data_IF_144324413052
#
_entry.id   IF_144324413052
#
_cell.length_a   1.000
_cell.length_b   1.000
_cell.length_c   1.000
_cell.angle_alpha   90.00
_cell.angle_beta   90.00
_cell.angle_gamma   90.00
#
_symmetry.space_group_name_H-M   'P 1'
#
loop_
_entity.id
_entity.type
_entity.pdbx_description
1 polymer ?
#
# COMPACT_ATOMS: atom_id res chain seq x y z
N UNK A 1 51.91 -59.70 -3.63
CA UNK A 1 52.24 -58.41 -3.83
C UNK A 1 51.28 -57.55 -4.72
N UNK A 2 50.69 -56.38 -4.56
CA UNK A 2 50.20 -55.43 -5.10
C UNK A 2 48.34 -55.59 -4.90
N UNK A 3 47.98 -54.81 -3.58
CA UNK A 3 47.59 -53.72 -3.60
C UNK A 3 46.47 -53.27 -5.25
N UNK A 4 45.24 -52.71 -4.18
CA UNK A 4 44.13 -51.43 -4.59
C UNK A 4 43.21 -51.34 -3.66
N UNK A 5 43.39 -50.29 -3.21
CA UNK A 5 42.30 -49.69 -2.23
C UNK A 5 41.05 -49.02 -3.09
N UNK A 6 40.26 -49.42 -2.90
CA UNK A 6 38.68 -49.13 -3.09
C UNK A 6 38.39 -47.83 -2.76
N UNK A 7 38.61 -46.97 -3.64
CA UNK A 7 38.27 -45.43 -3.39
C UNK A 7 36.43 -45.21 -3.39
N UNK A 8 36.05 -45.21 -2.51
CA UNK A 8 34.33 -44.79 -2.11
C UNK A 8 34.35 -43.30 -2.60
N UNK A 9 34.07 -42.84 -3.61
CA UNK A 9 33.80 -41.35 -4.27
C UNK A 9 31.97 -41.17 -3.32
N UNK A 10 31.96 -40.44 -2.43
CA UNK A 10 30.75 -40.12 -1.54
C UNK A 10 30.48 -38.87 -2.19
N UNK A 11 29.08 -39.03 -3.08
CA UNK A 11 28.50 -37.71 -4.19
C UNK A 11 28.00 -37.12 -2.43
N UNK A 12 28.27 -35.49 -2.96
CA UNK A 12 27.38 -34.51 -2.12
C UNK A 12 26.25 -34.40 -2.59
N UNK A 13 24.91 -34.45 -1.68
CA UNK A 13 24.02 -33.83 -1.50
C UNK A 13 23.65 -32.63 -0.49
N UNK A 14 24.24 -31.59 -0.71
CA UNK A 14 24.14 -30.56 0.04
C UNK A 14 22.89 -30.26 0.38
N UNK A 15 22.34 -30.95 1.72
CA UNK A 15 20.95 -30.09 2.24
C UNK A 15 21.47 -29.03 2.91
N UNK A 16 20.80 -27.80 1.97
CA UNK A 16 20.49 -26.24 2.73
C UNK A 16 18.97 -26.24 2.63
N UNK A 17 19.05 -26.50 4.78
CA UNK A 17 17.62 -25.66 4.95
C UNK A 17 17.73 -24.38 4.94
N UNK A 18 17.43 -24.16 3.61
CA UNK A 18 16.71 -22.69 3.70
C UNK A 18 15.58 -22.29 4.71
N UNK A 19 16.19 -21.75 6.07
CA UNK A 19 15.06 -21.12 6.81
C UNK A 19 14.60 -20.33 5.50
N UNK A 20 12.77 -20.68 5.68
CA UNK A 20 12.22 -19.62 5.71
C UNK A 20 12.24 -18.57 6.83
N UNK A 21 13.17 -17.31 6.65
CA UNK A 21 12.56 -16.07 7.71
C UNK A 21 12.29 -15.23 6.97
N UNK A 22 10.60 -15.55 6.54
CA UNK A 22 10.17 -14.37 6.65
C UNK A 22 10.54 -13.12 7.76
N UNK A 23 10.48 -11.47 7.13
CA UNK A 23 10.21 -10.51 8.07
C UNK A 23 11.80 -10.13 8.08
N UNK A 24 12.11 -9.21 6.97
CA UNK A 24 12.63 -8.13 7.21
C UNK A 24 12.74 -7.48 5.57
N UNK A 25 11.59 -6.43 5.52
CA UNK A 25 11.11 -5.51 4.39
C UNK A 25 10.64 -4.70 4.81
N UNK A 26 10.49 -3.52 5.32
CA UNK A 26 10.40 -2.32 5.74
C UNK A 26 11.02 -1.05 6.31
N UNK A 27 12.56 -1.39 5.56
CA UNK A 27 13.34 -0.54 6.10
C UNK A 27 13.66 0.65 5.03
N UNK A 28 13.03 0.53 3.43
CA UNK A 28 13.62 1.38 2.37
C UNK A 28 12.52 1.94 1.73
N UNK A 29 11.34 2.05 2.16
CA UNK A 29 9.82 2.26 1.64
C UNK A 29 9.66 3.80 1.82
N UNK A 30 9.59 4.37 0.91
CA UNK A 30 9.08 5.99 0.73
C UNK A 30 7.89 6.58 0.79
N UNK A 31 7.50 6.94 2.21
CA UNK A 31 6.23 7.87 2.55
C UNK A 31 5.88 8.61 1.33
N UNK A 32 5.42 8.87 0.95
CA UNK A 32 4.56 10.46 -0.43
C UNK A 32 3.62 10.75 0.57
N UNK A 33 4.28 11.53 1.33
CA UNK A 33 3.19 12.95 2.67
C UNK A 33 3.34 14.11 1.74
N UNK A 34 2.24 14.41 1.80
CA UNK A 34 1.97 15.88 2.00
C UNK A 34 3.01 16.73 3.03
N UNK A 35 3.31 16.27 4.31
CA UNK A 35 3.63 17.15 4.95
C UNK A 35 5.91 17.34 4.39
N UNK A 36 6.38 16.46 3.41
CA UNK A 36 7.30 16.42 3.28
C UNK A 36 7.51 17.32 2.16
N UNK A 37 7.07 17.30 1.01
CA UNK A 37 6.74 17.99 -0.32
C UNK A 37 5.03 17.57 -1.16
N UNK A 38 4.77 17.85 -1.70
CA UNK A 38 3.14 17.87 -2.40
C UNK A 38 4.13 17.51 -3.67
N UNK A 39 4.24 16.04 -3.73
CA UNK A 39 4.29 14.72 -4.85
C UNK A 39 3.79 15.63 -6.04
N UNK A 40 4.56 15.19 -7.12
CA UNK A 40 3.76 15.12 -8.58
C UNK A 40 2.91 13.67 -8.79
N UNK A 41 2.10 14.36 -9.65
CA UNK A 41 1.23 13.40 -10.75
C UNK A 41 2.00 11.30 -10.37
N UNK A 42 3.28 11.69 -11.12
CA UNK A 42 4.20 10.86 -11.48
C UNK A 42 4.52 10.05 -10.22
N UNK A 43 5.31 10.71 -9.46
CA UNK A 43 6.00 10.45 -8.18
C UNK A 43 4.43 9.89 -7.27
N UNK A 44 3.25 10.10 -7.27
CA UNK A 44 2.48 9.31 -6.76
C UNK A 44 2.22 8.36 -7.66
N UNK A 45 1.90 8.09 -8.77
CA UNK A 45 1.68 6.99 -9.89
C UNK A 45 3.02 5.86 -9.52
N UNK A 46 4.26 6.18 -9.33
CA UNK A 46 5.14 5.36 -8.75
C UNK A 46 4.91 4.76 -7.68
N UNK A 47 4.56 5.48 -6.57
CA UNK A 47 4.20 4.97 -5.44
C UNK A 47 3.40 3.92 -5.34
N UNK A 48 2.34 4.55 -6.29
CA UNK A 48 0.68 3.52 -5.55
C UNK A 48 1.03 2.37 -7.40
N UNK A 49 1.31 2.17 -7.86
CA UNK A 49 1.65 1.89 -9.45
C UNK A 49 2.90 1.54 -9.62
N UNK A 50 4.07 0.79 -8.28
CA UNK A 50 5.85 0.29 -9.01
C UNK A 50 5.18 -0.65 -9.93
N UNK A 51 6.43 -0.53 -11.02
CA UNK A 51 6.63 -1.70 -11.81
C UNK A 51 6.28 -2.68 -12.28
N UNK A 52 7.00 -2.79 -10.63
CA UNK A 52 7.28 -4.31 -10.23
C UNK A 52 5.51 -5.08 -10.38
N UNK A 53 4.79 -4.65 -9.55
CA UNK A 53 3.28 -4.82 -9.67
C UNK A 53 2.58 -4.61 -10.91
N UNK A 54 3.11 -3.74 -12.14
CA UNK A 54 2.72 -4.54 -13.25
C UNK A 54 3.23 -5.20 -13.96
N UNK A 55 4.06 -5.29 -13.93
CA UNK A 55 5.21 -6.87 -14.45
C UNK A 55 4.63 -7.71 -14.18
N UNK A 56 4.11 -8.29 -12.72
CA UNK A 56 3.51 -9.30 -12.10
C UNK A 56 1.81 -9.31 -12.82
N UNK A 57 0.95 -8.40 -13.00
CA UNK A 57 -0.24 -7.95 -13.90
C UNK A 57 -0.07 -8.66 -14.86
N UNK A 58 1.22 -8.40 -15.77
CA UNK A 58 1.36 -9.00 -17.03
C UNK A 58 1.97 -10.38 -16.97
N UNK A 59 1.97 -10.89 -16.01
CA UNK A 59 2.82 -12.30 -15.72
C UNK A 59 1.18 -12.89 -15.35
N UNK A 60 0.66 -12.29 -14.40
CA UNK A 60 -0.91 -12.98 -14.14
C UNK A 60 -1.89 -13.05 -15.46
N UNK A 61 -1.95 -12.19 -16.29
CA UNK A 61 -2.52 -12.21 -17.66
C UNK A 61 -2.08 -13.16 -18.42
N UNK A 62 -0.98 -13.65 -18.72
CA UNK A 62 -0.43 -14.62 -19.60
C UNK A 62 -0.65 -15.90 -18.97
N UNK A 63 -0.58 -15.85 -17.40
CA UNK A 63 -0.45 -17.64 -16.77
C UNK A 63 -2.70 -17.51 -17.24
N UNK A 64 -3.17 -16.47 -17.30
CA UNK A 64 -4.93 -17.20 -17.20
C UNK A 64 -4.93 -16.83 -18.49
N UNK A 65 -4.58 -16.38 -19.69
CA UNK A 65 -4.56 -16.94 -21.15
C UNK A 65 -4.09 -18.54 -21.59
N UNK A 66 -3.09 -18.91 -20.41
CA UNK A 66 -2.82 -20.22 -20.40
C UNK A 66 -3.82 -21.28 -19.63
N UNK A 67 -5.06 -20.61 -19.33
CA UNK A 67 -6.15 -21.73 -18.61
C UNK A 67 -5.89 -21.44 -16.93
N UNK A 68 -4.66 -21.22 -16.33
CA UNK A 68 -4.28 -21.15 -14.89
C UNK A 68 -4.97 -19.89 -14.06
N UNK A 69 -4.95 -20.14 -12.78
CA UNK A 69 -5.64 -19.18 -12.44
C UNK A 69 -4.59 -18.12 -11.46
N UNK A 70 -4.26 -17.25 -11.68
CA UNK A 70 -3.01 -16.03 -11.34
C UNK A 70 -3.67 -16.42 -9.47
N UNK A 71 -2.67 -16.51 -8.98
CA UNK A 71 -2.72 -16.86 -7.50
C UNK A 71 -2.18 -14.97 -6.47
N UNK A 72 -1.55 -14.46 -7.56
CA UNK A 72 -0.56 -13.63 -6.68
C UNK A 72 -1.05 -12.47 -6.24
N UNK A 73 -1.24 -12.85 -4.74
CA UNK A 73 -1.79 -11.61 -4.05
C UNK A 73 -0.57 -10.14 -4.22
N UNK A 74 -0.72 -9.12 -4.26
CA UNK A 74 0.09 -8.10 -4.01
C UNK A 74 -0.01 -7.56 -2.76
N UNK A 75 0.79 -7.99 -1.46
CA UNK A 75 0.99 -7.41 -0.45
C UNK A 75 0.49 -5.84 -0.15
N UNK A 76 -0.60 -5.49 1.02
CA UNK A 76 -0.89 -4.44 0.98
C UNK A 76 0.56 -3.57 1.43
N UNK A 77 1.78 -4.05 2.15
CA UNK A 77 2.72 -3.57 2.81
C UNK A 77 4.17 -3.49 1.44
N UNK A 78 3.56 -3.70 0.49
CA UNK A 78 4.38 -3.60 -0.67
C UNK A 78 4.53 -2.27 -1.91
N UNK A 79 3.43 -1.18 -1.10
CA UNK A 79 2.96 -0.14 -1.63
C UNK A 79 3.61 0.87 -0.82
N UNK A 80 4.35 1.95 -1.55
CA UNK A 80 4.64 3.07 -1.15
C UNK A 80 3.84 3.72 0.00
N UNK A 81 3.88 4.11 1.06
CA UNK A 81 2.17 5.07 1.72
C UNK A 81 2.24 6.68 1.21
N UNK A 82 0.97 6.77 0.13
CA UNK A 82 0.36 8.29 -0.17
C UNK A 82 -0.54 8.12 0.94
N UNK A 83 -0.03 9.12 1.71
CA UNK A 83 -0.30 9.63 2.98
C UNK A 83 -1.15 11.26 2.97
N UNK A 84 -2.57 11.24 3.73
CA UNK A 84 -2.93 12.73 3.76
C UNK A 84 -3.22 12.78 4.89
N UNK A 85 -2.68 14.37 5.84
CA UNK A 85 -2.76 13.89 7.27
C UNK A 85 -4.53 15.09 6.99
N UNK A 86 -4.80 15.03 8.47
CA UNK A 86 -6.00 15.90 8.82
C UNK A 86 -5.42 16.22 10.42
N UNK A 87 -6.21 17.98 10.67
CA UNK A 87 -6.01 18.68 12.05
C UNK A 87 -6.35 17.39 12.71
N UNK A 88 -6.11 17.66 14.06
CA UNK A 88 -6.46 17.02 15.46
C UNK A 88 -8.20 17.09 15.68
N UNK A 89 -9.03 15.92 15.54
CA UNK A 89 -10.57 16.24 15.56
C UNK A 89 -11.19 16.41 14.24
N UNK A 90 -10.58 16.59 13.34
CA UNK A 90 -11.49 17.68 12.11
C UNK A 90 -10.97 16.05 10.54
N UNK A 91 -12.11 15.84 9.87
CA UNK A 91 -12.22 16.00 8.90
C UNK A 91 -12.65 16.20 7.46
N UNK A 92 -12.12 17.80 8.36
CA UNK A 92 -11.97 19.10 6.80
C UNK A 92 -10.72 18.78 5.99
N UNK A 93 -10.68 18.92 4.27
CA UNK A 93 -9.72 18.78 3.89
C UNK A 93 -8.93 20.50 3.53
N UNK A 94 -7.80 20.46 4.09
CA UNK A 94 -7.35 22.01 4.40
C UNK A 94 -6.69 22.15 2.53
N UNK A 95 -6.12 23.49 2.39
CA UNK A 95 -6.16 23.87 0.96
C UNK A 95 -4.70 23.24 0.53
N UNK A 96 -3.36 23.24 1.23
CA UNK A 96 -2.94 21.67 0.62
C UNK A 96 -2.79 20.45 0.45
N UNK A 97 -3.85 19.71 1.37
CA UNK A 97 -4.23 18.42 1.51
C UNK A 97 -5.11 18.25 0.24
N UNK A 98 -6.01 19.23 -0.35
CA UNK A 98 -6.95 19.37 -1.62
C UNK A 98 -5.49 19.25 -3.12
N UNK A 99 -4.22 19.95 -2.49
CA UNK A 99 -3.58 20.14 -4.09
C UNK A 99 -2.65 18.61 -4.20
N UNK A 100 -2.63 18.17 -2.85
CA UNK A 100 -1.96 17.23 -2.95
C UNK A 100 -3.28 15.91 -3.08
N UNK A 101 -4.54 15.69 -2.84
CA UNK A 101 -5.17 15.54 -3.97
C UNK A 101 -5.32 15.27 -5.21
N UNK A 102 -5.40 16.28 -5.67
CA UNK A 102 -5.21 16.79 -7.15
C UNK A 102 -4.11 15.99 -8.19
N UNK A 103 -2.85 15.51 -7.08
CA UNK A 103 -1.70 14.59 -7.61
C UNK A 103 -1.99 13.33 -7.59
N UNK A 104 -2.95 13.13 -6.71
CA UNK A 104 -3.46 11.30 -6.75
C UNK A 104 -4.89 11.29 -7.37
N UNK A 105 -5.60 12.31 -7.31
CA UNK A 105 -6.63 12.14 -8.47
C UNK A 105 -5.80 11.98 -9.80
N UNK A 106 -5.33 12.78 -10.20
CA UNK A 106 -4.31 12.67 -11.20
C UNK A 106 -3.80 11.67 -12.19
N UNK A 107 -2.53 10.79 -11.08
CA UNK A 107 -2.16 9.43 -10.46
C UNK A 107 -2.81 8.41 -11.09
N UNK A 108 -4.21 8.41 -10.29
CA UNK A 108 -5.32 7.34 -10.74
C UNK A 108 -5.98 7.55 -11.64
N UNK A 109 -6.19 8.66 -12.61
CA UNK A 109 -6.58 8.70 -14.23
C UNK A 109 -5.74 8.22 -14.84
N UNK A 110 -4.79 8.89 -14.83
CA UNK A 110 -3.56 8.17 -15.63
C UNK A 110 -3.00 6.52 -15.59
N UNK A 111 -3.68 6.10 -14.68
CA UNK A 111 -3.48 4.27 -14.28
C UNK A 111 -4.90 4.05 -14.81
N UNK A 112 -5.88 3.93 -14.83
CA UNK A 112 -6.92 3.63 -14.98
C UNK A 112 -7.67 2.60 -15.48
N UNK A 113 -6.51 1.78 -16.47
CA UNK A 113 -6.51 0.59 -17.16
C UNK A 113 -5.80 -0.36 -16.10
N UNK A 114 -5.13 -0.36 -15.04
CA UNK A 114 -4.18 -0.79 -14.10
C UNK A 114 -4.80 -1.32 -12.91
N UNK A 115 -6.03 -0.11 -12.19
CA UNK A 115 -6.73 -0.58 -11.52
C UNK A 115 -8.45 -0.90 -11.73
N UNK A 116 -9.37 -1.88 -10.95
CA UNK A 116 -10.51 -2.13 -11.07
C UNK A 116 -11.51 -1.13 -9.79
N UNK A 117 -11.28 -1.15 -8.83
CA UNK A 117 -11.88 -0.77 -7.62
C UNK A 117 -10.11 -0.08 -6.83
N UNK A 118 -10.86 0.84 -5.81
CA UNK A 118 -10.33 1.76 -5.26
C UNK A 118 -10.42 1.77 -3.75
N UNK A 119 -10.18 1.66 -2.62
CA UNK A 119 -10.47 1.64 -1.30
C UNK A 119 -9.75 2.48 -0.36
N UNK A 120 -10.57 3.29 0.02
CA UNK A 120 -9.83 4.32 0.88
C UNK A 120 -10.16 4.08 2.29
N UNK A 121 -8.92 3.91 3.14
CA UNK A 121 -8.99 3.87 4.71
C UNK A 121 -8.27 5.44 5.45
N UNK A 122 -9.41 5.31 6.27
CA UNK A 122 -9.15 6.57 7.09
C UNK A 122 -8.60 5.61 8.52
N UNK A 123 -7.38 6.43 9.01
CA UNK A 123 -7.14 6.01 10.71
C UNK A 123 -6.88 6.95 11.39
N UNK A 124 -6.93 6.53 12.79
CA UNK A 124 -6.37 7.58 13.96
C UNK A 124 -5.01 7.68 14.51
N UNK A 125 -4.93 8.46 15.33
CA UNK A 125 -4.36 8.01 16.95
C UNK A 125 -5.12 7.53 17.59
N UNK A 126 -4.63 7.26 18.80
CA UNK A 126 -5.07 6.58 20.02
C UNK A 126 -6.15 7.51 20.77
N UNK A 127 -6.09 9.27 20.56
CA UNK A 127 -6.31 9.96 20.98
C UNK A 127 -7.86 9.75 21.44
N UNK A 128 -8.47 10.33 22.26
CA UNK A 128 -10.14 10.41 22.19
C UNK A 128 -10.76 8.80 22.57
N UNK A 129 -12.18 8.82 22.36
CA UNK A 129 -12.46 8.18 22.66
C UNK A 129 -12.88 7.24 21.57
N UNK A 130 -12.78 5.63 21.53
CA UNK A 130 -13.56 5.07 20.39
C UNK A 130 -14.11 5.00 19.49
N UNK A 131 -15.62 5.32 20.26
CA UNK A 131 -17.09 5.28 19.13
C UNK A 131 -16.52 6.85 18.28
N UNK A 132 -15.25 7.86 18.78
CA UNK A 132 -15.34 9.31 18.37
C UNK A 132 -14.41 9.05 16.87
N UNK A 133 -13.45 8.04 17.52
CA UNK A 133 -12.09 7.82 15.90
C UNK A 133 -12.43 6.74 15.06
N UNK A 134 -14.00 5.77 14.99
CA UNK A 134 -14.82 5.15 14.21
C UNK A 134 -15.31 5.82 13.23
N UNK A 135 -15.91 7.14 13.90
CA UNK A 135 -16.98 7.79 13.35
C UNK A 135 -15.67 9.06 11.90
N UNK A 136 -14.77 9.23 12.79
CA UNK A 136 -13.63 10.53 12.29
C UNK A 136 -12.62 10.01 11.68
N UNK A 137 -12.56 8.21 11.26
CA UNK A 137 -11.91 7.55 10.28
C UNK A 137 -12.29 7.22 9.18
N UNK A 138 -13.89 7.25 9.51
CA UNK A 138 -14.97 6.71 8.03
C UNK A 138 -14.89 8.27 7.23
N UNK A 139 -15.56 9.13 8.51
CA UNK A 139 -15.62 10.81 7.65
C UNK A 139 -14.57 11.53 6.85
N UNK A 140 -13.23 10.71 7.11
CA UNK A 140 -12.18 11.42 6.41
C UNK A 140 -11.98 10.71 5.49
N UNK A 141 -11.97 9.48 5.13
CA UNK A 141 -12.30 8.50 4.01
C UNK A 141 -13.54 8.94 2.98
N UNK A 142 -14.23 9.17 3.56
CA UNK A 142 -15.92 9.65 3.03
C UNK A 142 -15.48 11.49 2.29
N UNK A 143 -15.21 12.00 2.94
CA UNK A 143 -14.72 13.23 2.05
C UNK A 143 -13.59 13.13 1.24
N UNK A 144 -12.88 12.23 1.50
CA UNK A 144 -11.50 12.24 0.15
C UNK A 144 -11.87 11.14 -0.99
N UNK A 145 -12.73 10.89 -0.53
CA UNK A 145 -13.65 10.51 -1.73
C UNK A 145 -14.32 10.82 -2.14
N UNK A 146 -15.37 11.69 -1.98
CA UNK A 146 -16.56 12.51 -2.04
C UNK A 146 -15.64 13.45 -3.17
N UNK A 147 -14.30 14.24 -2.99
CA UNK A 147 -13.49 14.97 -3.18
C UNK A 147 -12.56 14.31 -4.65
N UNK A 148 -12.47 12.89 -4.96
CA UNK A 148 -11.75 12.32 -5.39
C UNK A 148 -12.89 12.11 -7.09
N UNK A 149 -14.15 11.67 -6.35
CA UNK A 149 -15.03 11.48 -7.28
C UNK A 149 -15.66 12.65 -8.08
N UNK A 150 -15.61 13.67 -7.49
CA UNK A 150 -16.30 14.98 -7.65
C UNK A 150 -15.23 15.46 -8.95
N UNK A 151 -13.88 15.32 -8.54
CA UNK A 151 -13.03 16.32 -9.45
C UNK A 151 -12.08 15.49 -10.43
N UNK A 152 -11.97 14.18 -10.17
CA UNK A 152 -11.57 13.09 -11.29
C UNK A 152 -12.35 11.84 -11.84
N UNK A 153 -13.86 12.11 -11.49
CA UNK A 153 -14.46 11.16 -12.02
C UNK A 153 -14.42 9.73 -11.59
N UNK A 154 -13.86 9.83 -10.81
CA UNK A 154 -13.67 7.81 -9.99
C UNK A 154 -14.12 7.06 -9.98
N UNK A 155 -14.42 6.10 -10.21
CA UNK A 155 -15.66 5.03 -10.06
C UNK A 155 -15.12 3.73 -9.41
N UNK A 156 -15.89 3.06 -8.77
CA UNK A 156 -15.22 2.03 -7.90
C UNK A 156 -14.39 1.95 -6.39
N UNK A 157 -14.99 3.49 -5.75
CA UNK A 157 -14.13 4.03 -4.72
C UNK A 157 -15.48 3.49 -3.70
N UNK A 158 -14.49 2.99 -2.68
CA UNK A 158 -14.72 2.48 -1.19
C UNK A 158 -14.19 3.00 -0.07
N UNK A 159 -14.67 3.02 0.73
CA UNK A 159 -14.10 3.58 1.83
C UNK A 159 -14.35 2.85 3.49
N UNK A 160 -13.44 2.19 4.36
CA UNK A 160 -13.46 1.54 5.38
C UNK A 160 -12.72 2.83 6.30
N UNK A 161 -13.86 2.83 7.71
CA UNK A 161 -12.74 3.56 8.99
C UNK A 161 -12.21 2.74 9.58
N UNK A 162 -10.64 2.70 10.01
CA UNK A 162 -9.98 1.86 10.49
C UNK A 162 -9.81 2.23 12.56
N UNK A 163 -10.04 3.32 12.53
CA UNK A 163 -10.24 3.66 13.69
C UNK A 163 -8.27 3.97 14.02
N UNK A 164 -8.43 3.51 15.76
CA UNK A 164 -6.64 3.21 15.74
C UNK A 164 -6.37 2.04 15.66
N UNK A 165 -6.90 1.00 15.17
CA UNK A 165 -6.95 -0.28 15.05
C UNK A 165 -5.40 -1.02 14.22
N UNK A 166 -4.92 0.29 13.55
CA UNK A 166 -3.72 -0.36 12.42
C UNK A 166 -2.70 1.07 12.40
N UNK A 167 -2.05 1.49 14.04
CA UNK A 167 -1.23 2.40 14.11
C UNK A 167 -0.01 2.00 12.84
N UNK A 168 0.45 3.39 12.82
CA UNK A 168 1.62 3.08 11.25
C UNK A 168 2.84 3.66 11.86
N UNK A 169 2.99 4.65 13.46
CA UNK A 169 3.86 4.56 14.34
C UNK A 169 3.19 3.75 15.52
N UNK A 170 4.01 2.43 15.62
CA UNK A 170 3.64 1.68 16.99
C UNK A 170 4.33 2.23 17.98
N UNK A 171 5.36 3.03 17.47
CA UNK A 171 6.62 3.47 18.79
C UNK A 171 6.01 5.24 19.43
N UNK A 172 5.31 5.65 18.56
CA UNK A 172 4.34 6.49 19.78
C UNK A 172 2.79 6.49 18.87
N UNK A 173 1.90 5.87 19.55
CA UNK A 173 0.45 5.87 19.37
C UNK A 173 -0.22 7.51 18.69
N UNK A 174 0.15 8.53 19.34
CA UNK A 174 0.03 9.73 19.51
C UNK A 174 0.26 10.39 18.25
N UNK A 175 0.49 9.91 17.40
CA UNK A 175 1.93 10.69 15.92
C UNK A 175 0.65 10.75 15.24
N UNK A 176 1.07 12.15 14.85
CA UNK A 176 0.60 12.67 13.12
C UNK A 176 0.56 11.37 11.60
N UNK A 177 1.14 10.50 12.09
CA UNK A 177 1.30 9.55 10.75
C UNK A 177 0.72 8.63 11.26
N UNK A 178 -0.23 8.21 12.85
CA UNK A 178 -1.46 7.79 12.53
C UNK A 178 -2.55 8.04 11.88
N UNK A 179 -3.06 9.65 12.04
CA UNK A 179 -4.19 10.19 11.42
C UNK A 179 -3.94 10.47 10.03
N UNK A 180 -4.32 9.80 9.64
CA UNK A 180 -3.61 9.55 7.77
C UNK A 180 -4.82 8.82 6.87
N UNK A 181 -4.95 9.01 5.55
CA UNK A 181 -5.57 8.07 4.75
C UNK A 181 -4.62 7.42 4.24
N UNK A 182 -4.91 5.93 3.62
CA UNK A 182 -4.40 5.39 2.82
C UNK A 182 -5.01 4.88 1.61
N UNK A 183 -4.09 5.14 0.09
CA UNK A 183 -5.38 4.52 -0.51
C UNK A 183 -4.66 3.35 -1.01
N UNK A 184 -5.71 2.06 -1.26
CA UNK A 184 -5.16 1.23 -1.70
C UNK A 184 -6.30 0.60 -2.99
N UNK A 185 -5.46 0.97 -4.46
CA UNK A 185 -6.20 -0.12 -5.62
C UNK A 185 -5.98 -1.62 -5.55
N UNK A 186 -7.26 -1.97 -6.14
CA UNK A 186 -7.36 -3.18 -6.54
C UNK A 186 -6.95 -3.30 -7.95
N UNK A 187 -6.23 -4.78 -8.34
CA UNK A 187 -6.35 -4.97 -9.60
C UNK A 187 -6.93 -6.03 -10.21
#
# INVERSE_FOLDING_TARGET
MNTTRKLLLAAALSGSLVSMQGMAADADRKTVSINDRVPTPEQVAEAMFPKEIQALKAECAAVEKAGMRCQSRIPKSSLDSVLVTFPRGSSELTGEAKVFLDSVGKALQAKESVWTSLRIEGHTDITGSASVNERLSKDRADVVKAYLVKNYKLKNVETIGRSSEQPKDTADPTSALNRRIEFVPEW
#
